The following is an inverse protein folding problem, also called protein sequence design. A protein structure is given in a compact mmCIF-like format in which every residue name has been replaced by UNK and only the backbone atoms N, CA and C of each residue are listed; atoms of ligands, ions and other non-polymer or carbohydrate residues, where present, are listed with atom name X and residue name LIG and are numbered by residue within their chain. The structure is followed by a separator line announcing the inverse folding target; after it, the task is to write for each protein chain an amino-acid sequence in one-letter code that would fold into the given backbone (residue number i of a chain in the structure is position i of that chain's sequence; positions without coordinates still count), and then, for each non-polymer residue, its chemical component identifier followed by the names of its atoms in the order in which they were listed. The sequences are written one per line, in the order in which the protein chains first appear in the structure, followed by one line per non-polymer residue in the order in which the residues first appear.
data_IF_536176799656
#
_entry.id   IF_536176799656
#
_cell.length_a   1.000
_cell.length_b   1.000
_cell.length_c   1.000
_cell.angle_alpha   90.00
_cell.angle_beta   90.00
_cell.angle_gamma   90.00
#
_symmetry.space_group_name_H-M   'P 1'
#
loop_
_entity.id
_entity.type
_entity.pdbx_description
1 polymer ?
#
# COMPACT_ATOMS: atom_id res chain seq x y z
N UNK A 1 -25.25 -31.84 23.37
CA UNK A 1 -24.33 -31.03 23.69
C UNK A 1 -23.36 -30.52 22.41
N UNK A 2 -23.66 -29.81 21.39
CA UNK A 2 -22.71 -29.50 20.31
C UNK A 2 -22.17 -28.15 20.68
N UNK A 3 -20.47 -28.86 20.48
CA UNK A 3 -19.38 -28.12 20.72
C UNK A 3 -19.34 -27.03 19.12
N UNK A 4 -19.80 -25.94 19.36
CA UNK A 4 -19.65 -24.75 18.46
C UNK A 4 -18.00 -24.04 18.63
N UNK A 5 -16.88 -24.79 17.45
CA UNK A 5 -15.69 -24.35 17.52
C UNK A 5 -16.13 -23.44 16.83
N UNK A 6 -15.72 -22.56 17.75
CA UNK A 6 -15.11 -20.89 17.01
C UNK A 6 -13.89 -21.01 16.20
N UNK A 7 -13.69 -21.07 15.30
CA UNK A 7 -12.50 -20.95 14.32
C UNK A 7 -12.88 -19.34 14.21
N UNK A 8 -11.38 -19.19 14.60
CA UNK A 8 -11.34 -17.48 13.96
C UNK A 8 -10.93 -17.46 12.87
N UNK A 9 -11.81 -16.42 11.69
CA UNK A 9 -11.65 -15.75 10.80
C UNK A 9 -10.25 -14.92 10.75
N UNK A 10 -9.09 -15.89 10.47
CA UNK A 10 -8.00 -14.81 9.54
C UNK A 10 -8.51 -13.99 8.49
N UNK A 11 -9.46 -13.32 8.66
CA UNK A 11 -9.71 -12.34 7.68
C UNK A 11 -8.27 -11.25 6.90
N UNK A 12 -7.49 -11.76 6.04
CA UNK A 12 -6.93 -11.44 5.29
C UNK A 12 -7.46 -10.32 5.21
N UNK A 13 -7.05 -8.81 5.59
CA UNK A 13 -7.25 -7.48 5.05
C UNK A 13 -6.55 -7.52 3.69
N UNK A 14 -7.68 -8.15 2.52
CA UNK A 14 -7.62 -7.31 1.55
C UNK A 14 -7.17 -6.03 1.54
N UNK A 15 -6.37 -5.61 0.64
CA UNK A 15 -6.13 -3.97 0.86
C UNK A 15 -8.00 -3.04 0.30
N UNK A 16 -8.00 -2.69 0.75
CA UNK A 16 -9.64 -1.69 0.94
C UNK A 16 -9.06 -1.59 -0.58
N UNK A 17 -10.08 -1.65 -1.94
CA UNK A 17 -9.86 -1.20 -3.16
C UNK A 17 -11.21 -1.02 -3.54
N UNK A 18 -11.45 0.54 -4.05
CA UNK A 18 -12.81 0.86 -4.79
C UNK A 18 -12.36 1.25 -6.21
N UNK A 19 -13.38 0.24 -7.18
CA UNK A 19 -13.17 0.78 -8.62
C UNK A 19 -14.33 1.81 -8.79
N UNK A 20 -13.57 2.70 -9.81
CA UNK A 20 -14.51 3.80 -10.69
C UNK A 20 -14.18 3.36 -11.82
N UNK A 21 -15.19 3.77 -12.86
CA UNK A 21 -15.39 3.16 -13.55
C UNK A 21 -16.16 4.59 -15.05
N UNK A 22 -15.53 4.26 -16.24
CA UNK A 22 -16.17 5.39 -17.30
C UNK A 22 -17.52 5.10 -17.09
N UNK A 23 -17.95 6.27 -17.28
CA UNK A 23 -19.54 6.14 -17.74
C UNK A 23 -19.21 5.77 -19.33
N UNK A 24 -20.20 4.36 -19.58
CA UNK A 24 -19.77 3.47 -20.42
C UNK A 24 -20.68 4.47 -21.98
N UNK A 25 -19.56 4.56 -23.03
CA UNK A 25 -20.96 5.48 -24.40
C UNK A 25 -20.84 3.90 -25.32
N UNK A 26 -19.85 2.81 -25.00
CA UNK A 26 -19.49 1.72 -26.04
C UNK A 26 -19.61 0.46 -24.87
N UNK A 27 -20.07 -0.73 -25.19
CA UNK A 27 -19.27 -2.05 -24.83
C UNK A 27 -18.14 -2.76 -25.67
N UNK A 28 -18.34 -1.76 -26.69
CA UNK A 28 -17.22 -2.68 -27.56
C UNK A 28 -15.87 -3.17 -26.93
N UNK A 29 -14.82 -4.11 -27.76
CA UNK A 29 -14.26 -4.69 -27.12
C UNK A 29 -13.65 -6.06 -26.00
N UNK A 30 -12.73 -6.48 -25.72
CA UNK A 30 -12.86 -7.57 -24.11
C UNK A 30 -12.14 -6.36 -23.50
N UNK A 31 -12.50 -6.71 -21.98
CA UNK A 31 -11.38 -5.98 -20.84
C UNK A 31 -9.90 -6.86 -20.86
N UNK A 32 -8.51 -6.02 -21.04
CA UNK A 32 -7.45 -6.37 -21.19
C UNK A 32 -6.74 -6.78 -19.58
N UNK A 33 -7.95 -6.56 -18.10
CA UNK A 33 -7.13 -7.25 -17.27
C UNK A 33 -6.34 -6.40 -16.87
N UNK A 34 -6.70 -6.16 -15.07
CA UNK A 34 -6.06 -5.41 -13.99
C UNK A 34 -4.78 -5.54 -14.12
N UNK A 35 -3.84 -4.02 -13.98
CA UNK A 35 -2.75 -3.80 -13.34
C UNK A 35 -2.76 -3.11 -12.09
N UNK A 36 -1.99 -3.36 -11.15
CA UNK A 36 -2.04 -2.46 -10.25
C UNK A 36 -0.33 -1.97 -9.81
N UNK A 37 0.11 -0.79 -9.67
CA UNK A 37 1.17 -0.40 -9.29
C UNK A 37 1.17 -1.31 -8.24
N UNK A 38 3.24 -1.39 -7.54
CA UNK A 38 3.36 -1.69 -6.31
C UNK A 38 2.73 -1.17 -5.21
N UNK A 39 3.02 -1.54 -4.33
CA UNK A 39 2.76 -1.58 -2.86
C UNK A 39 3.16 -0.25 -2.54
N UNK A 40 2.62 0.32 -1.66
CA UNK A 40 2.57 1.89 -1.48
C UNK A 40 2.99 3.48 -2.14
N UNK A 41 2.28 2.42 -4.02
CA UNK A 41 2.78 3.62 -4.61
C UNK A 41 1.22 3.68 -5.37
N UNK A 42 1.27 4.94 -6.18
CA UNK A 42 -0.05 5.51 -6.55
C UNK A 42 0.40 6.16 -7.76
N UNK A 43 -1.49 6.01 -8.85
CA UNK A 43 -0.59 6.74 -10.01
C UNK A 43 -0.20 8.57 -10.16
N UNK A 44 0.07 9.01 -10.69
CA UNK A 44 0.84 10.38 -10.62
C UNK A 44 1.17 11.32 -12.23
N UNK A 45 1.28 9.68 -13.05
CA UNK A 45 1.39 10.41 -14.53
C UNK A 45 0.75 9.61 -15.49
N UNK A 46 0.41 10.36 -16.86
CA UNK A 46 -0.16 9.11 -18.25
C UNK A 46 0.59 9.41 -18.82
N UNK A 47 0.46 8.01 -20.03
CA UNK A 47 1.02 8.64 -21.51
C UNK A 47 0.25 8.12 -22.05
N UNK A 48 -0.31 8.51 -23.28
CA UNK A 48 -1.30 8.66 -24.35
C UNK A 48 -1.02 7.31 -25.09
N UNK A 49 -1.01 6.69 -25.79
CA UNK A 49 -1.07 5.92 -27.63
C UNK A 49 -2.00 6.19 -28.55
N UNK A 50 -1.72 6.97 -29.43
CA UNK A 50 -3.09 7.69 -29.92
C UNK A 50 -2.19 8.17 -31.74
N UNK A 51 -3.09 7.12 -32.91
CA UNK A 51 -2.96 7.96 -33.81
C UNK A 51 -2.48 9.02 -34.52
N UNK A 52 -1.65 9.50 -35.21
CA UNK A 52 -1.90 10.92 -35.52
C UNK A 52 -2.77 11.10 -37.26
N UNK A 53 -2.76 12.39 -37.72
CA UNK A 53 -3.51 13.16 -38.57
C UNK A 53 -3.15 11.60 -39.79
N UNK A 54 -3.49 11.13 -40.72
CA UNK A 54 -3.70 10.44 -41.90
C UNK A 54 -4.06 10.81 -42.76
N UNK A 55 -4.10 12.61 -42.79
CA UNK A 55 -4.55 13.33 -44.30
C UNK A 55 -5.57 12.77 -45.28
N UNK A 56 -7.07 11.78 -44.63
CA UNK A 56 -8.44 11.28 -45.27
C UNK A 56 -8.59 10.11 -45.06
N UNK A 57 -8.19 9.82 -43.51
CA UNK A 57 -9.11 8.65 -42.73
C UNK A 57 -9.09 8.96 -41.43
N UNK A 58 -10.04 8.26 -40.69
CA UNK A 58 -10.54 8.64 -39.25
C UNK A 58 -9.37 8.91 -38.38
N UNK A 59 -9.64 10.13 -38.08
CA UNK A 59 -7.81 10.88 -37.52
C UNK A 59 -7.62 10.99 -35.72
N UNK A 60 -8.32 10.04 -35.21
CA UNK A 60 -8.33 10.80 -33.95
C UNK A 60 -8.44 9.94 -32.80
N UNK A 61 -8.33 8.14 -32.78
CA UNK A 61 -8.62 6.91 -31.71
C UNK A 61 -7.52 6.93 -30.55
N UNK A 62 -7.97 7.14 -29.31
CA UNK A 62 -7.04 6.52 -28.50
C UNK A 62 -7.25 5.22 -28.49
N UNK A 63 -5.42 4.38 -28.18
CA UNK A 63 -5.38 3.41 -28.15
C UNK A 63 -4.83 2.58 -27.17
N UNK A 64 -4.37 3.22 -26.38
CA UNK A 64 -3.49 2.86 -24.93
C UNK A 64 -3.55 4.00 -23.66
N UNK A 65 -3.44 3.53 -22.70
CA UNK A 65 -3.61 4.47 -21.60
C UNK A 65 -2.34 3.51 -20.48
N UNK A 66 -1.64 4.01 -20.29
CA UNK A 66 -0.25 3.94 -19.24
C UNK A 66 -0.11 4.84 -18.37
N UNK A 67 -0.19 4.17 -17.49
CA UNK A 67 0.31 5.17 -15.59
C UNK A 67 1.49 5.21 -15.10
N UNK A 68 1.94 5.88 -14.33
CA UNK A 68 3.33 5.84 -13.82
C UNK A 68 2.64 5.83 -12.32
N UNK A 69 3.38 4.71 -11.55
CA UNK A 69 3.24 5.07 -9.74
C UNK A 69 4.41 5.66 -9.26
N UNK A 70 4.09 6.31 -8.08
CA UNK A 70 5.04 6.42 -7.25
C UNK A 70 4.96 6.72 -5.76
N UNK A 71 5.87 6.74 -4.53
CA UNK A 71 5.00 7.00 -3.23
C UNK A 71 4.85 7.94 -2.95
N UNK A 72 3.84 8.62 -2.16
CA UNK A 72 3.73 9.90 -2.05
C UNK A 72 4.86 10.87 -1.40
N UNK A 73 4.63 12.03 -1.81
CA UNK A 73 5.58 13.03 -1.41
C UNK A 73 6.77 12.93 -2.30
N UNK A 74 6.54 12.41 -3.51
CA UNK A 74 7.79 12.47 -4.61
C UNK A 74 7.74 13.69 -4.99
N UNK A 75 9.67 13.97 -5.10
CA UNK A 75 9.82 14.96 -5.63
C UNK A 75 10.77 15.05 -7.42
N UNK A 76 10.68 14.12 -7.44
CA UNK A 76 11.39 13.55 -8.56
C UNK A 76 10.09 12.83 -9.46
N UNK A 77 10.45 13.51 -10.87
CA UNK A 77 9.96 12.45 -12.15
C UNK A 77 10.69 11.43 -12.92
N UNK A 78 9.90 10.37 -12.52
CA UNK A 78 10.50 9.00 -13.77
C UNK A 78 9.49 8.16 -14.26
N UNK A 79 10.10 7.25 -14.96
CA UNK A 79 9.24 6.32 -15.35
C UNK A 79 9.25 5.12 -15.39
N UNK A 80 9.78 4.53 -14.01
CA UNK A 80 10.42 3.26 -13.39
C UNK A 80 8.86 2.27 -13.35
N UNK A 81 7.84 2.68 -12.96
CA UNK A 81 6.89 2.19 -12.22
C UNK A 81 5.97 2.33 -13.12
N UNK A 82 5.74 1.96 -14.26
CA UNK A 82 5.01 1.87 -15.39
C UNK A 82 3.68 0.81 -15.46
N UNK A 83 2.50 1.13 -15.39
CA UNK A 83 1.45 0.02 -15.82
C UNK A 83 0.71 -0.02 -16.53
N UNK A 84 0.25 -0.80 -17.25
CA UNK A 84 -0.43 -0.95 -18.69
C UNK A 84 -1.09 -2.15 -18.89
N UNK A 85 -2.55 -1.53 -18.88
CA UNK A 85 -3.73 -3.04 -18.82
C UNK A 85 -3.77 -3.74 -20.42
N UNK A 86 -3.46 -2.62 -21.34
CA UNK A 86 -4.11 -3.65 -23.22
C UNK A 86 -3.75 -2.25 -23.49
N UNK A 87 -3.06 -2.66 -24.60
CA UNK A 87 -2.92 -1.93 -26.20
C UNK A 87 -3.13 -1.84 -27.03
N UNK A 88 -3.54 -1.01 -27.98
CA UNK A 88 -4.06 -1.24 -29.47
C UNK A 88 -2.77 -1.34 -30.21
N UNK A 89 -2.90 -1.83 -31.34
CA UNK A 89 -1.49 -2.04 -32.42
C UNK A 89 -1.07 -0.93 -33.20
N UNK A 90 -2.47 0.45 -32.71
CA UNK A 90 -1.76 1.30 -33.78
C UNK A 90 -1.49 2.59 -32.53
N UNK A 91 -1.04 3.64 -33.57
CA UNK A 91 -0.65 4.91 -33.04
C UNK A 91 0.72 4.99 -32.60
N UNK A 92 1.14 6.28 -32.08
CA UNK A 92 2.61 5.93 -31.33
C UNK A 92 1.85 6.50 -29.95
N UNK A 93 2.76 6.62 -29.20
CA UNK A 93 3.10 6.75 -27.25
C UNK A 93 3.41 8.15 -27.58
N UNK A 94 2.74 8.91 -27.14
CA UNK A 94 3.02 10.55 -26.99
C UNK A 94 4.03 10.62 -25.59
N UNK A 95 4.25 12.27 -25.86
CA UNK A 95 5.11 12.42 -24.27
C UNK A 95 4.16 12.13 -22.87
N UNK A 96 5.03 12.10 -21.91
CA UNK A 96 4.03 11.16 -20.49
C UNK A 96 3.87 12.99 -19.83
N UNK A 97 2.71 12.65 -19.32
CA UNK A 97 2.49 14.07 -18.11
C UNK A 97 2.05 13.44 -17.05
N UNK A 98 2.44 14.42 -16.48
CA UNK A 98 2.56 14.49 -14.96
C UNK A 98 1.93 15.24 -13.93
N UNK A 99 1.63 15.04 -13.16
CA UNK A 99 0.83 15.15 -11.64
C UNK A 99 1.64 16.45 -11.28
N UNK A 100 1.48 17.76 -10.87
CA UNK A 100 2.36 18.92 -10.54
C UNK A 100 2.96 17.98 -9.30
N UNK A 101 4.25 18.26 -8.55
CA UNK A 101 5.01 17.68 -7.44
C UNK A 101 4.26 17.21 -6.36
N UNK A 102 4.61 16.06 -5.52
CA UNK A 102 3.74 16.09 -4.65
C UNK A 102 2.59 15.35 -4.84
N UNK A 103 1.51 15.75 -5.84
CA UNK A 103 0.02 15.08 -6.11
C UNK A 103 0.24 14.01 -6.73
N UNK A 104 -0.83 12.84 -6.78
CA UNK A 104 -1.46 12.17 -7.38
C UNK A 104 -2.62 11.77 -7.66
N UNK A 105 -3.10 11.43 -8.62
CA UNK A 105 -4.15 10.79 -9.57
C UNK A 105 -5.18 10.27 -8.62
N UNK A 106 -6.29 11.17 -8.63
CA UNK A 106 -7.36 10.72 -7.58
C UNK A 106 -8.91 10.61 -7.99
N UNK A 107 -8.61 10.94 -9.30
CA UNK A 107 -10.00 10.89 -10.78
C UNK A 107 -9.55 10.51 -12.18
N UNK A 108 -11.00 10.79 -12.60
CA UNK A 108 -10.21 10.44 -13.88
C UNK A 108 -12.08 10.94 -15.18
N UNK A 109 -11.44 11.50 -16.31
CA UNK A 109 -12.41 11.48 -17.68
C UNK A 109 -12.04 10.79 -18.38
N UNK A 110 -13.02 10.40 -19.10
CA UNK A 110 -12.98 9.93 -20.65
C UNK A 110 -13.20 11.02 -21.81
N UNK A 111 -12.44 11.33 -22.55
CA UNK A 111 -13.27 11.64 -23.95
C UNK A 111 -13.97 10.88 -24.73
N UNK A 112 -14.99 11.45 -25.55
CA UNK A 112 -15.45 10.26 -26.41
C UNK A 112 -17.09 10.47 -27.02
N UNK A 113 -17.18 10.24 -28.57
CA UNK A 113 -18.33 10.72 -29.11
C UNK A 113 -19.43 9.89 -28.59
N UNK A 114 -20.11 10.51 -28.98
CA UNK A 114 -21.65 9.47 -28.41
C UNK A 114 -21.79 9.03 -29.87
N UNK A 115 -22.30 7.72 -30.16
CA UNK A 115 -23.06 6.94 -31.40
C UNK A 115 -23.66 7.78 -32.27
N UNK A 116 -23.96 8.21 -33.41
CA UNK A 116 -24.53 9.32 -33.98
C UNK A 116 -25.33 8.55 -34.95
N UNK A 117 -25.63 7.25 -35.11
CA UNK A 117 -26.84 6.20 -35.35
C UNK A 117 -26.69 6.03 -37.20
N UNK A 118 -25.53 5.53 -37.16
CA UNK A 118 -24.95 5.11 -38.71
C UNK A 118 -24.33 5.45 -39.36
N UNK A 119 -23.45 6.32 -38.24
CA UNK A 119 -22.01 7.02 -39.14
C UNK A 119 -21.02 6.38 -37.85
N UNK A 120 -19.62 5.38 -38.07
CA UNK A 120 -18.85 5.24 -37.84
C UNK A 120 -18.43 6.34 -36.68
N UNK A 121 -17.93 6.45 -35.10
CA UNK A 121 -16.97 6.60 -34.77
C UNK A 121 -17.76 6.30 -33.10
N UNK A 122 -17.24 5.87 -32.30
CA UNK A 122 -17.91 6.06 -30.60
C UNK A 122 -16.60 5.21 -29.79
N UNK A 123 -15.30 5.32 -30.24
CA UNK A 123 -14.38 5.16 -29.26
C UNK A 123 -13.76 5.77 -28.28
N UNK A 124 -12.96 5.95 -27.28
CA UNK A 124 -12.67 6.94 -26.22
C UNK A 124 -11.01 7.86 -27.40
N UNK A 125 -11.23 9.39 -26.99
CA UNK A 125 -10.05 10.09 -27.88
C UNK A 125 -9.02 10.29 -26.96
N UNK A 126 -9.49 10.82 -25.86
CA UNK A 126 -8.34 10.99 -24.75
C UNK A 126 -9.01 10.52 -23.55
N UNK A 127 -7.88 10.73 -22.22
CA UNK A 127 -7.94 10.23 -21.04
C UNK A 127 -7.50 11.42 -20.49
N UNK A 128 -8.72 12.46 -19.50
CA UNK A 128 -7.79 13.26 -18.43
C UNK A 128 -7.52 12.36 -16.96
N UNK A 129 -6.84 12.70 -16.42
CA UNK A 129 -6.20 12.37 -14.93
C UNK A 129 -6.40 13.63 -14.07
N UNK A 130 -6.93 13.64 -12.85
CA UNK A 130 -6.92 14.49 -11.66
C UNK A 130 -6.10 14.75 -10.99
N UNK A 131 -5.59 15.36 -10.50
CA UNK A 131 -4.45 15.34 -9.79
C UNK A 131 -4.62 16.05 -8.29
N UNK A 132 -4.27 15.64 -7.36
CA UNK A 132 -4.81 16.14 -5.91
C UNK A 132 -3.44 15.15 -4.78
N UNK A 133 -4.02 16.00 -4.07
CA UNK A 133 -3.97 15.19 -2.63
C UNK A 133 -5.08 13.94 -2.11
N UNK A 134 -4.54 12.52 -1.32
CA UNK A 134 -5.74 12.34 -1.39
C UNK A 134 -6.56 12.34 -0.16
N UNK A 135 -6.28 13.21 0.36
CA UNK A 135 -7.74 13.91 1.58
C UNK A 135 -7.68 15.19 1.27
N UNK A 136 -7.39 15.29 0.24
CA UNK A 136 -7.91 16.83 -0.55
C UNK A 136 -9.82 16.98 -1.08
N UNK A 137 -9.88 18.14 -1.71
CA UNK A 137 -11.12 18.06 -2.22
C UNK A 137 -11.01 17.19 -3.59
N UNK A 138 -11.96 16.65 -4.14
CA UNK A 138 -12.90 15.64 -5.32
C UNK A 138 -13.03 16.64 -6.44
N UNK A 139 -11.96 17.19 -7.30
CA UNK A 139 -12.18 18.73 -8.00
C UNK A 139 -11.02 18.40 -9.49
N UNK A 140 -11.09 19.20 -9.89
CA UNK A 140 -10.63 19.30 -11.41
C UNK A 140 -8.88 20.17 -11.02
N UNK A 141 -8.75 20.85 -9.78
CA UNK A 141 -8.05 21.87 -9.97
C UNK A 141 -6.48 21.62 -10.46
N UNK A 142 -6.38 20.66 -10.58
CA UNK A 142 -5.13 19.89 -11.30
C UNK A 142 -5.47 18.96 -12.26
N UNK A 143 -4.88 18.80 -13.75
CA UNK A 143 -5.66 17.97 -14.02
C UNK A 143 -3.88 17.42 -15.09
N UNK A 144 -4.54 16.47 -16.28
CA UNK A 144 -3.37 15.49 -16.50
C UNK A 144 -4.29 14.83 -18.13
N UNK A 145 -3.88 15.13 -19.02
CA UNK A 145 -4.55 14.85 -20.44
C UNK A 145 -3.92 14.75 -21.47
N UNK A 146 -3.72 13.56 -22.47
CA UNK A 146 -3.18 13.68 -24.12
C UNK A 146 -3.24 15.12 -25.18
N UNK A 147 -2.13 15.36 -25.69
CA UNK A 147 -2.31 16.54 -26.81
C UNK A 147 -3.46 16.18 -27.82
N UNK A 148 -4.23 15.06 -27.48
CA UNK A 148 -5.34 14.91 -28.73
C UNK A 148 -6.20 15.80 -29.09
N UNK A 149 -6.47 16.73 -30.22
CA UNK A 149 -7.10 17.68 -30.65
C UNK A 149 -8.04 16.43 -31.36
N UNK A 150 -8.90 16.28 -30.41
CA UNK A 150 -9.99 15.47 -30.54
C UNK A 150 -11.55 16.10 -30.87
N UNK A 151 -12.49 15.20 -31.56
CA UNK A 151 -13.93 15.30 -31.21
C UNK A 151 -14.69 14.69 -30.21
N UNK A 152 -15.71 15.44 -29.64
CA UNK A 152 -16.77 14.91 -28.40
C UNK A 152 -16.57 15.93 -27.19
N UNK A 153 -17.06 14.70 -26.61
CA UNK A 153 -17.38 15.15 -25.27
C UNK A 153 -16.72 14.58 -23.80
N UNK A 154 -16.24 15.27 -22.80
CA UNK A 154 -16.01 14.71 -21.26
C UNK A 154 -16.78 13.92 -20.85
N UNK A 155 -16.96 12.79 -20.46
CA UNK A 155 -17.19 11.88 -19.70
C UNK A 155 -17.56 12.94 -18.09
N UNK A 156 -18.87 12.20 -17.71
CA UNK A 156 -19.25 12.81 -16.01
C UNK A 156 -17.61 12.21 -15.57
N UNK A 157 -16.59 13.13 -14.17
CA UNK A 157 -16.16 12.61 -13.53
C UNK A 157 -16.04 11.48 -12.74
N UNK A 158 -15.42 10.96 -12.58
CA UNK A 158 -15.25 9.70 -11.65
C UNK A 158 -13.62 9.74 -11.03
N UNK A 159 -14.22 10.49 -9.22
CA UNK A 159 -13.44 10.55 -8.31
C UNK A 159 -12.89 9.25 -7.26
N UNK A 160 -11.86 9.22 -6.91
CA UNK A 160 -11.27 7.97 -6.00
C UNK A 160 -12.43 8.96 -4.46
N UNK A 161 -12.93 7.94 -3.71
CA UNK A 161 -13.29 8.51 -2.77
C UNK A 161 -12.58 9.53 -1.81
N UNK A 162 -12.62 10.25 -0.59
CA UNK A 162 -11.55 10.86 0.15
C UNK A 162 -10.88 9.83 1.24
N UNK A 163 -9.51 9.87 1.07
CA UNK A 163 -8.61 9.23 1.23
C UNK A 163 -8.32 7.91 0.54
N UNK A 164 -8.20 8.31 -0.72
CA UNK A 164 -8.01 7.00 -1.90
C UNK A 164 -7.09 8.24 -2.82
N UNK A 165 -6.88 7.10 -3.53
CA UNK A 165 -5.92 7.48 -4.96
C UNK A 165 -5.52 6.49 -5.29
N UNK A 166 -5.33 6.80 -7.50
CA UNK A 166 -5.46 5.90 -8.01
C UNK A 166 -4.58 4.92 -8.04
N UNK A 167 -4.30 3.21 -8.26
CA UNK A 167 -3.53 2.40 -7.73
C UNK A 167 -3.57 1.56 -8.95
N UNK A 168 -4.57 1.55 -9.92
CA UNK A 168 -4.77 0.51 -10.66
C UNK A 168 -5.20 0.59 -12.09
N UNK A 169 -5.30 0.28 -13.09
CA UNK A 169 -5.79 0.21 -14.41
C UNK A 169 -6.50 -1.34 -15.36
N UNK A 170 -7.56 -1.17 -15.36
CA UNK A 170 -7.84 -2.05 -16.74
C UNK A 170 -8.69 -0.95 -18.06
N UNK A 171 -8.45 -1.70 -18.72
CA UNK A 171 -9.03 -1.11 -20.12
C UNK A 171 -9.47 -1.75 -20.90
N UNK A 172 -10.79 -1.37 -21.85
CA UNK A 172 -11.19 -2.63 -23.02
C UNK A 172 -11.05 -1.75 -24.43
N UNK A 173 -10.57 -2.46 -25.63
CA UNK A 173 -10.11 -2.68 -25.86
C UNK A 173 -10.11 -3.37 -27.25
N UNK A 174 -11.23 -2.96 -28.28
CA UNK A 174 -11.48 -3.42 -29.26
C UNK A 174 -10.61 -4.14 -30.13
N UNK A 175 -10.46 -5.44 -30.24
CA UNK A 175 -9.26 -5.93 -31.34
C UNK A 175 -9.83 -5.78 -32.92
N UNK A 176 -9.08 -6.61 -33.97
CA UNK A 176 -8.95 -6.27 -35.01
C UNK A 176 -10.36 -7.56 -35.08
N UNK A 177 -11.27 -7.13 -36.39
CA UNK A 177 -12.10 -7.39 -36.75
C UNK A 177 -12.22 -7.83 -38.19
N UNK A 178 -11.22 -7.62 -38.83
CA UNK A 178 -10.63 -8.58 -39.98
C UNK A 178 -11.21 -7.42 -41.28
N UNK A 179 -12.14 -6.45 -40.79
CA UNK A 179 -12.56 -5.14 -42.17
C UNK A 179 -13.26 -4.56 -40.94
N UNK A 180 -13.10 -3.16 -41.47
CA UNK A 180 -13.63 -1.75 -40.66
C UNK A 180 -12.57 -1.00 -40.16
N UNK A 181 -12.63 -0.34 -39.20
CA UNK A 181 -11.03 0.56 -38.68
C UNK A 181 -11.04 -0.42 -37.27
N UNK A 182 -9.68 -0.57 -37.53
CA UNK A 182 -9.30 -1.79 -36.19
C UNK A 182 -8.89 -1.29 -35.14
N UNK A 183 -9.35 -1.67 -34.01
CA UNK A 183 -8.41 -1.58 -32.70
C UNK A 183 -8.65 0.04 -31.95
N UNK A 184 -9.46 -0.17 -31.23
CA UNK A 184 -9.28 1.24 -30.44
C UNK A 184 -9.79 0.81 -28.73
N UNK A 185 -9.08 2.18 -27.74
CA UNK A 185 -9.76 1.94 -26.29
C UNK A 185 -11.02 2.14 -26.06
N UNK A 186 -12.18 1.64 -25.68
CA UNK A 186 -13.06 2.26 -25.75
C UNK A 186 -13.42 2.69 -24.29
N UNK A 187 -13.07 1.53 -23.25
CA UNK A 187 -13.46 2.46 -21.72
C UNK A 187 -12.19 1.94 -20.38
N UNK A 188 -12.24 2.96 -19.55
CA UNK A 188 -11.05 2.92 -18.59
C UNK A 188 -11.64 2.59 -17.42
N UNK A 189 -11.47 1.48 -16.30
CA UNK A 189 -11.52 1.63 -14.72
C UNK A 189 -10.38 1.82 -14.18
N UNK A 190 -10.92 2.48 -13.27
CA UNK A 190 -9.18 2.45 -12.56
C UNK A 190 -9.88 2.21 -10.82
N UNK A 191 -8.70 1.83 -10.85
CA UNK A 191 -8.70 0.94 -9.15
C UNK A 191 -8.31 2.46 -8.26
N UNK A 192 -9.03 2.64 -7.10
CA UNK A 192 -8.37 3.21 -5.82
C UNK A 192 -8.08 3.08 -4.65
N UNK A 193 -6.59 3.06 -3.91
CA UNK A 193 -6.61 2.21 -3.02
C UNK A 193 -6.61 3.44 -1.84
N UNK A 194 -6.45 2.44 -0.50
CA UNK A 194 -6.68 4.04 0.42
C UNK A 194 -5.76 4.38 0.83
N UNK A 195 -5.46 5.53 1.03
CA UNK A 195 -4.35 6.42 1.48
C UNK A 195 -3.80 6.62 2.48
N UNK A 196 -3.23 6.33 3.57
CA UNK A 196 -2.96 6.41 4.88
C UNK A 196 -2.52 8.16 5.32
N UNK A 197 -3.52 8.67 5.87
CA UNK A 197 -3.62 10.43 5.86
C UNK A 197 -1.98 11.15 6.65
N UNK A 198 -1.35 10.35 6.82
CA UNK A 198 -0.61 10.68 7.85
C UNK A 198 1.54 10.68 6.65
N UNK A 199 1.68 11.24 6.41
CA UNK A 199 3.11 11.13 5.29
C UNK A 199 3.99 11.05 6.42
N UNK A 200 3.96 10.10 7.23
CA UNK A 200 5.32 9.69 7.92
C UNK A 200 6.54 8.92 6.95
N UNK A 201 7.20 9.57 6.96
CA UNK A 201 8.70 8.72 6.68
C UNK A 201 9.33 8.69 7.70
N UNK A 202 9.76 7.17 7.49
CA UNK A 202 10.77 6.43 8.54
C UNK A 202 11.05 5.22 7.91
N UNK A 203 11.95 4.69 8.61
CA UNK A 203 12.51 3.72 8.37
C UNK A 203 12.38 2.79 9.64
N UNK A 204 11.45 1.87 10.36
CA UNK A 204 11.30 1.35 11.48
C UNK A 204 12.20 0.64 12.00
N UNK A 205 13.17 1.69 13.52
CA UNK A 205 13.60 1.23 13.83
C UNK A 205 13.67 -0.11 15.25
N UNK A 206 14.40 -1.22 15.35
CA UNK A 206 13.88 -2.10 16.21
C UNK A 206 14.85 -2.13 17.48
N UNK A 207 14.33 -2.28 18.84
CA UNK A 207 15.58 -2.66 20.02
C UNK A 207 14.63 -3.30 20.91
N UNK A 208 15.92 -4.26 21.62
CA UNK A 208 15.26 -4.95 22.97
C UNK A 208 15.52 -3.64 24.11
N UNK A 209 14.26 -3.32 24.97
CA UNK A 209 14.81 -2.65 26.44
C UNK A 209 14.50 -3.43 27.29
N UNK A 210 15.21 -3.76 28.49
CA UNK A 210 14.98 -4.18 29.71
C UNK A 210 14.03 -3.43 30.23
N UNK A 211 13.63 -4.38 30.40
CA UNK A 211 12.40 -4.02 31.89
C UNK A 211 12.68 -4.46 33.22
N UNK A 212 13.33 -5.89 33.42
CA UNK A 212 13.85 -6.04 34.74
C UNK A 212 14.91 -6.85 34.52
N UNK A 213 16.04 -7.00 35.53
CA UNK A 213 17.24 -8.21 36.10
C UNK A 213 16.68 -8.53 37.12
N UNK A 214 17.15 -9.74 37.68
CA UNK A 214 17.10 -10.21 38.21
C UNK A 214 18.25 -11.52 38.72
N UNK A 215 19.27 -11.46 39.85
CA UNK A 215 19.90 -12.39 40.03
C UNK A 215 19.47 -13.20 41.52
N UNK A 216 19.14 -14.68 41.02
CA UNK A 216 18.84 -15.43 41.79
C UNK A 216 20.29 -16.42 42.02
N UNK A 217 21.19 -16.11 41.90
CA UNK A 217 22.43 -17.09 41.78
C UNK A 217 22.89 -17.39 43.25
N UNK A 218 22.27 -16.59 44.27
CA UNK A 218 22.79 -17.53 45.67
C UNK A 218 21.85 -17.92 46.25
N UNK A 219 20.35 -18.02 45.74
CA UNK A 219 19.55 -18.56 46.05
C UNK A 219 19.39 -19.80 45.91
N UNK A 220 18.75 -20.58 46.60
CA UNK A 220 18.64 -21.85 47.44
C UNK A 220 17.56 -22.40 46.72
N UNK A 221 16.38 -21.56 46.04
CA UNK A 221 15.41 -22.11 45.66
C UNK A 221 14.77 -21.12 44.38
N UNK A 222 13.85 -21.16 43.98
CA UNK A 222 13.25 -20.41 42.56
C UNK A 222 12.30 -18.99 43.18
N UNK A 223 12.15 -17.99 42.87
CA UNK A 223 12.03 -16.98 42.97
C UNK A 223 10.74 -16.47 41.98
N UNK A 224 9.63 -16.11 42.21
CA UNK A 224 9.12 -15.28 41.66
C UNK A 224 9.06 -14.11 41.39
N UNK A 225 9.28 -13.41 40.47
CA UNK A 225 9.28 -11.95 40.06
C UNK A 225 8.52 -11.44 39.19
N UNK A 226 7.74 -10.02 39.12
CA UNK A 226 6.60 -9.50 38.17
C UNK A 226 7.25 -8.45 37.33
N UNK A 227 6.99 -8.22 36.33
CA UNK A 227 7.68 -7.32 35.13
C UNK A 227 6.43 -6.77 34.34
N UNK A 228 6.67 -5.44 34.05
CA UNK A 228 5.48 -4.53 32.96
C UNK A 228 6.11 -4.99 31.33
N UNK A 229 5.21 -5.37 30.98
CA UNK A 229 5.07 -5.32 29.57
C UNK A 229 4.24 -4.36 28.78
N UNK A 230 4.43 -3.23 28.17
CA UNK A 230 3.52 -2.47 27.74
C UNK A 230 3.63 -2.53 26.08
N UNK A 231 2.11 -2.91 25.99
CA UNK A 231 1.94 -3.28 24.27
C UNK A 231 0.73 -2.13 24.19
N UNK A 232 1.40 -0.78 23.95
CA UNK A 232 0.74 0.44 22.93
C UNK A 232 1.88 1.40 22.21
N UNK A 233 0.99 2.19 21.78
CA UNK A 233 1.99 2.88 20.83
C UNK A 233 2.10 4.41 22.19
N UNK A 234 3.13 4.90 21.56
CA UNK A 234 3.52 6.08 22.84
C UNK A 234 4.44 7.05 21.63
N UNK A 235 4.87 8.15 22.00
CA UNK A 235 4.99 9.23 21.32
C UNK A 235 6.84 9.29 22.17
N UNK A 236 8.01 9.47 21.40
CA UNK A 236 9.19 9.40 21.79
C UNK A 236 9.30 10.57 22.39
N UNK A 237 8.81 11.69 21.92
CA UNK A 237 8.76 13.15 21.78
C UNK A 237 7.42 13.98 21.85
N UNK A 238 7.23 15.10 22.59
CA UNK A 238 6.17 16.09 22.65
C UNK A 238 5.17 15.63 23.79
N UNK A 239 3.94 16.79 23.59
CA UNK A 239 3.28 16.24 25.00
C UNK A 239 2.27 15.84 24.98
N UNK A 240 1.51 15.29 23.91
CA UNK A 240 0.34 14.62 23.31
C UNK A 240 1.43 13.17 23.70
N UNK A 241 0.63 12.55 24.49
CA UNK A 241 1.20 10.87 24.52
C UNK A 241 0.53 9.77 23.33
N UNK A 242 -0.81 10.43 22.84
CA UNK A 242 -1.61 9.60 22.27
C UNK A 242 -1.01 9.82 21.05
N UNK A 243 -1.09 8.68 20.42
CA UNK A 243 -1.05 8.04 18.87
C UNK A 243 -2.15 8.06 18.04
N UNK A 244 -3.28 8.95 17.17
CA UNK A 244 -4.05 8.63 16.15
C UNK A 244 -4.04 7.21 15.14
N UNK A 245 -5.15 6.84 15.33
CA UNK A 245 -5.44 5.49 14.52
C UNK A 245 -4.42 5.47 13.11
N UNK A 246 -4.48 6.84 12.47
CA UNK A 246 -4.22 7.28 11.07
C UNK A 246 -2.49 7.12 11.16
N UNK A 247 -2.04 7.66 12.10
CA UNK A 247 -0.69 7.59 12.65
C UNK A 247 -0.05 5.88 12.84
N UNK A 248 -1.39 5.34 13.46
CA UNK A 248 -0.92 3.94 14.00
C UNK A 248 -1.14 3.11 12.29
N UNK A 249 -1.80 3.48 11.59
CA UNK A 249 -1.95 3.00 10.06
C UNK A 249 -0.52 3.22 9.50
N UNK A 250 -0.25 4.57 9.17
CA UNK A 250 1.23 5.03 8.54
C UNK A 250 2.35 4.21 9.10
N UNK A 251 2.40 3.96 10.84
CA UNK A 251 3.76 3.00 11.06
C UNK A 251 3.71 1.76 10.69
N UNK A 252 2.24 1.30 10.67
CA UNK A 252 1.81 -0.21 10.12
C UNK A 252 2.35 -0.33 8.80
N UNK A 253 2.34 0.48 7.76
CA UNK A 253 2.56 0.59 6.46
C UNK A 253 4.07 0.39 6.30
N UNK A 254 5.19 1.02 7.04
CA UNK A 254 6.50 0.91 7.66
C UNK A 254 7.11 -0.35 7.27
N UNK A 255 6.53 -1.38 8.06
CA UNK A 255 6.70 -2.56 7.97
C UNK A 255 6.83 -3.46 7.07
N UNK A 256 8.16 -3.29 6.09
CA UNK A 256 8.67 -3.86 5.25
C UNK A 256 9.07 -5.12 4.90
N UNK A 257 9.98 -5.13 6.44
CA UNK A 257 11.08 -6.42 6.72
C UNK A 257 11.06 -6.91 7.72
N UNK A 258 11.26 -8.38 7.89
CA UNK A 258 11.86 -9.03 9.36
C UNK A 258 12.48 -8.44 10.43
N UNK A 259 13.01 -9.01 11.21
CA UNK A 259 14.38 -8.77 12.06
C UNK A 259 14.70 -10.08 12.69
N UNK A 260 16.20 -10.08 13.13
CA UNK A 260 16.34 -11.46 14.13
C UNK A 260 17.33 -10.48 15.26
N UNK A 261 16.65 -11.46 16.01
CA UNK A 261 16.74 -11.55 17.56
C UNK A 261 18.30 -11.99 17.76
N UNK A 262 19.53 -11.65 18.33
CA UNK A 262 20.37 -12.57 18.83
C UNK A 262 20.74 -11.93 20.50
N UNK A 263 22.12 -12.76 20.69
CA UNK A 263 22.73 -12.52 21.66
C UNK A 263 23.34 -11.29 21.87
N UNK A 264 23.75 -10.63 20.69
CA UNK A 264 24.27 -9.44 20.31
C UNK A 264 23.33 -8.41 20.14
N UNK A 265 22.13 -8.08 19.68
CA UNK A 265 21.31 -7.41 19.63
C UNK A 265 19.93 -7.86 18.87
N UNK A 266 19.55 -6.68 18.35
CA UNK A 266 18.62 -6.83 17.49
C UNK A 266 19.48 -6.53 15.64
N UNK A 267 18.82 -7.22 14.61
CA UNK A 267 19.63 -7.27 13.13
C UNK A 267 18.64 -6.98 12.53
N UNK A 268 18.68 -5.82 11.18
CA UNK A 268 18.05 -5.95 10.68
C UNK A 268 17.95 -6.69 9.09
N UNK A 269 16.48 -6.90 8.33
CA UNK A 269 16.80 -7.16 7.06
C UNK A 269 16.84 -9.08 6.87
N UNK A 270 16.03 -9.36 7.51
CA UNK A 270 15.43 -10.97 7.28
C UNK A 270 14.19 -10.76 6.39
N UNK A 271 14.66 -11.37 5.04
CA UNK A 271 13.50 -11.97 4.17
C UNK A 271 13.28 -13.55 3.58
N UNK A 272 12.83 -14.12 5.41
CA UNK A 272 12.33 -15.48 4.94
C UNK A 272 11.17 -15.26 5.53
N UNK A 273 10.03 -16.51 5.16
CA UNK A 273 9.17 -17.00 4.77
C UNK A 273 9.60 -18.34 5.54
N UNK A 274 9.54 -18.32 7.23
CA UNK A 274 9.71 -19.60 7.65
C UNK A 274 9.36 -19.61 9.73
N UNK A 275 8.62 -20.51 9.63
CA UNK A 275 8.28 -20.57 11.02
C UNK A 275 9.47 -21.42 11.80
N UNK A 276 10.03 -21.03 13.29
CA UNK A 276 10.72 -21.45 13.90
C UNK A 276 10.04 -21.32 15.21
N UNK A 277 9.40 -21.86 15.53
CA UNK A 277 9.24 -21.78 17.40
C UNK A 277 10.42 -22.76 18.20
N UNK A 278 10.82 -22.24 18.81
CA UNK A 278 11.96 -22.76 19.87
C UNK A 278 11.38 -22.74 21.41
N UNK A 279 11.75 -23.44 21.70
CA UNK A 279 11.78 -23.58 23.81
C UNK A 279 12.64 -22.87 23.94
N UNK A 280 13.90 -22.23 24.79
CA UNK A 280 14.87 -21.86 25.09
C UNK A 280 15.54 -22.77 26.23
N UNK A 281 16.30 -23.25 26.56
CA UNK A 281 17.19 -23.66 26.67
C UNK A 281 18.92 -23.62 26.21
N UNK A 282 19.95 -22.35 26.79
CA UNK A 282 20.53 -22.73 26.61
C UNK A 282 21.55 -22.22 25.08
N UNK A 283 22.26 -21.32 24.87
CA UNK A 283 23.56 -21.28 23.58
C UNK A 283 22.71 -20.88 22.30
N UNK A 284 23.23 -19.39 22.18
CA UNK A 284 23.92 -18.69 20.37
C UNK A 284 22.61 -18.85 19.71
N UNK A 285 21.57 -19.19 20.01
CA UNK A 285 20.50 -18.83 18.54
C UNK A 285 19.69 -17.89 18.38
N UNK A 286 19.91 -17.47 17.09
CA UNK A 286 19.40 -16.54 16.33
C UNK A 286 17.54 -16.70 16.26
N UNK A 287 16.72 -15.81 16.80
CA UNK A 287 15.11 -15.71 16.63
C UNK A 287 15.06 -15.21 15.66
N UNK A 288 14.58 -15.65 14.13
CA UNK A 288 13.82 -14.57 12.98
C UNK A 288 12.68 -14.67 13.15
N UNK A 289 12.35 -13.15 13.24
CA UNK A 289 10.99 -12.55 13.05
C UNK A 289 10.33 -12.22 11.97
N UNK A 290 9.70 -12.89 10.67
CA UNK A 290 8.94 -12.44 9.70
C UNK A 290 8.14 -10.85 9.49
N UNK A 291 8.70 -10.09 8.14
CA UNK A 291 7.94 -8.93 8.15
C UNK A 291 6.23 -9.20 8.70
N UNK A 292 5.32 -10.62 8.42
CA UNK A 292 4.28 -10.68 8.31
C UNK A 292 3.77 -11.10 9.94
N UNK A 293 4.99 -11.48 10.99
CA UNK A 293 4.59 -11.53 12.41
C UNK A 293 4.91 -10.45 12.68
N UNK A 294 5.78 -9.35 12.47
CA UNK A 294 5.37 -8.18 12.94
C UNK A 294 4.66 -7.15 12.87
N UNK A 295 3.87 -7.13 11.62
CA UNK A 295 2.81 -6.70 10.79
C UNK A 295 1.63 -6.99 12.36
N UNK A 296 1.60 -8.80 12.17
CA UNK A 296 0.53 -9.14 13.17
C UNK A 296 0.58 -8.57 14.57
N UNK A 297 1.88 -8.33 15.31
CA UNK A 297 2.00 -7.82 16.35
C UNK A 297 1.60 -6.06 16.75
N UNK A 298 2.11 -5.41 15.46
CA UNK A 298 1.23 -4.10 15.11
C UNK A 298 0.15 -3.85 15.09
N UNK A 299 -0.70 -4.96 14.62
CA UNK A 299 -2.13 -4.99 14.48
C UNK A 299 -2.88 -5.45 15.73
N UNK A 300 -2.38 -6.25 16.52
CA UNK A 300 -2.44 -6.56 18.17
C UNK A 300 -2.72 -5.57 19.03
N UNK A 301 -1.06 -4.62 18.61
CA UNK A 301 -1.15 -3.53 19.69
C UNK A 301 -2.06 -2.10 19.48
N UNK A 302 -2.51 -2.24 18.07
CA UNK A 302 -3.65 -1.34 17.27
C UNK A 302 -5.12 -1.64 17.90
N UNK A 303 -5.07 -2.69 17.68
CA UNK A 303 -6.38 -3.46 18.54
C UNK A 303 -6.51 -2.90 19.72
N UNK A 304 -5.92 -3.61 20.56
CA UNK A 304 -6.13 -3.69 22.65
C UNK A 304 -4.53 -2.92 23.20
N UNK A 305 -4.58 -1.68 23.27
CA UNK A 305 -3.31 -1.08 24.11
C UNK A 305 -3.25 -1.18 25.21
N UNK A 306 -2.46 -1.76 25.97
CA UNK A 306 -2.10 -1.98 27.12
C UNK A 306 -1.19 -2.14 27.89
N UNK A 307 -1.23 -2.86 29.27
CA UNK A 307 -0.04 -3.06 30.05
C UNK A 307 -0.38 -4.05 31.25
N UNK A 308 0.76 -5.32 30.59
CA UNK A 308 0.05 -6.32 31.23
C UNK A 308 1.39 -6.90 32.46
N UNK A 309 0.83 -6.98 34.12
CA UNK A 309 2.11 -7.29 34.93
C UNK A 309 1.86 -8.96 34.36
N UNK A 310 3.09 -9.42 34.17
CA UNK A 310 3.86 -11.15 34.03
C UNK A 310 4.62 -11.57 35.14
N UNK A 311 4.09 -12.63 35.38
CA UNK A 311 5.12 -12.93 36.35
C UNK A 311 6.50 -14.20 35.67
N UNK A 312 7.63 -14.32 36.27
CA UNK A 312 8.19 -15.07 36.02
C UNK A 312 9.08 -15.82 37.22
N UNK A 313 9.08 -17.00 37.03
CA UNK A 313 10.20 -17.66 37.87
C UNK A 313 11.46 -18.14 37.31
N UNK A 314 12.16 -17.28 38.47
CA UNK A 314 14.02 -17.63 38.51
C UNK A 314 14.10 -18.33 38.84
N UNK A 315 14.55 -19.34 38.55
CA UNK A 315 15.56 -20.90 39.02
C UNK A 315 16.85 -20.06 39.96
N UNK A 316 16.80 -21.52 41.03
CA UNK A 316 17.76 -21.34 41.57
C UNK A 316 19.37 -21.08 41.01
N UNK A 317 20.43 -20.61 41.23
CA UNK A 317 21.84 -20.37 40.77
C UNK A 317 21.70 -19.97 39.29
N UNK A 318 20.76 -18.80 39.02
CA UNK A 318 20.62 -18.40 37.69
C UNK A 318 20.45 -16.48 38.05
N UNK A 319 21.26 -15.84 37.10
CA UNK A 319 20.74 -14.64 37.43
C UNK A 319 19.82 -14.29 35.66
N UNK A 320 18.74 -13.66 35.64
CA UNK A 320 18.02 -13.55 34.37
C UNK A 320 17.49 -12.22 34.25
N UNK A 321 17.89 -11.48 32.68
CA UNK A 321 17.28 -10.35 32.14
C UNK A 321 16.40 -10.87 31.21
N UNK A 322 15.06 -9.60 31.37
CA UNK A 322 14.13 -10.01 30.97
C UNK A 322 14.03 -8.44 29.96
N UNK A 323 14.00 -8.96 28.15
CA UNK A 323 13.80 -7.13 27.38
C UNK A 323 12.31 -7.49 26.78
N UNK A 324 12.26 -6.42 26.31
CA UNK A 324 10.68 -6.33 25.16
C UNK A 324 11.07 -5.86 24.29
N UNK A 325 10.77 -6.11 23.14
CA UNK A 325 11.19 -5.79 21.52
C UNK A 325 10.25 -4.47 21.67
N UNK A 326 10.67 -3.24 20.80
CA UNK A 326 10.36 -2.05 20.65
C UNK A 326 10.43 -1.65 19.49
N UNK A 327 9.50 -1.35 18.99
CA UNK A 327 9.68 -1.02 16.97
C UNK A 327 9.44 1.10 17.35
N UNK A 328 10.69 1.87 16.77
CA UNK A 328 10.35 2.92 16.53
C UNK A 328 9.85 3.17 14.91
N UNK A 329 9.41 4.53 15.04
CA UNK A 329 9.22 4.78 13.47
C UNK A 329 8.68 6.27 13.90
N UNK A 330 9.85 7.65 13.48
CA UNK A 330 9.37 9.33 13.09
C UNK A 330 9.75 9.07 14.64
N UNK A 331 8.84 9.83 15.34
CA UNK A 331 8.56 10.00 16.57
C UNK A 331 7.50 9.12 17.33
N UNK A 332 7.29 7.82 16.96
CA UNK A 332 6.55 6.98 17.35
C UNK A 332 7.13 5.60 17.37
N UNK A 333 7.01 4.77 18.69
CA UNK A 333 7.26 4.07 19.63
C UNK A 333 6.03 2.96 19.62
N UNK A 334 6.42 1.63 19.38
CA UNK A 334 5.46 0.08 19.73
C UNK A 334 6.24 -0.42 20.29
N UNK A 335 5.76 -0.40 21.80
CA UNK A 335 5.63 -2.23 22.74
C UNK A 335 5.59 -2.96 22.08
N UNK A 336 5.81 -4.14 21.65
CA UNK A 336 5.64 -5.22 20.70
C UNK A 336 5.24 -6.18 21.94
N UNK A 337 4.33 -7.29 21.84
CA UNK A 337 3.96 -8.41 22.94
C UNK A 337 4.96 -9.51 22.94
N UNK A 338 6.42 -9.44 21.74
CA UNK A 338 7.49 -10.28 22.34
C UNK A 338 8.21 -9.94 23.36
N UNK A 339 8.40 -10.82 24.04
CA UNK A 339 9.55 -11.05 24.78
C UNK A 339 10.62 -11.73 25.03
N UNK A 340 11.99 -11.19 25.39
CA UNK A 340 12.75 -12.50 24.96
C UNK A 340 13.77 -12.40 26.68
N UNK A 341 13.70 -13.39 27.62
CA UNK A 341 15.01 -13.48 28.60
C UNK A 341 16.37 -14.07 28.11
N UNK A 342 17.29 -14.04 28.80
CA UNK A 342 18.55 -13.92 28.28
C UNK A 342 18.90 -14.08 30.01
N UNK A 343 20.09 -14.86 30.39
CA UNK A 343 20.76 -15.66 31.95
C UNK A 343 21.48 -13.96 31.54
N UNK A 344 22.02 -13.65 32.85
CA UNK A 344 22.69 -12.33 32.95
C UNK A 344 23.60 -12.91 33.68
#
# INVERSE_FOLDING_TARGET
MILLKFLPLLGFLAAETIEIRSPRRTEYGDWQGWKNCPDGTYAYAVKHKVEGNQRGGDDTGLNAVALFCNPLHWSTYNTDREILSGEGRWGDWKGVKYCPEGLVMIGFALRSEADQRGKDDVAADNFSGYCGTPHGPRDQSNWIAGDTHGWGDWTEDQFCPQGFAVCGINTQIEGNQRGGDDTALNNVDLRCCRVPPVSLSCTPSYTLERLTEYDNRLGAGTIQIQYQKKILFSRTTGTTETVGREEKEAVLSKVTTGVEISAEGVLRGVTLAGKTSVNFEHSNSRETISRDQIQTMVQEVMSNEKTITETYNVPANKGVVIEQLFMTCGNIKVGLPKIVTRGS
#
